data_IF_665595815161
#
_entry.id   IF_665595815161
#
_cell.length_a   1.000
_cell.length_b   1.000
_cell.length_c   1.000
_cell.angle_alpha   90.00
_cell.angle_beta   90.00
_cell.angle_gamma   90.00
#
_symmetry.space_group_name_H-M   'P 1'
#
loop_
_entity.id
_entity.type
_entity.pdbx_description
1 polymer ?
#
# COMPACT_ATOMS: atom_id res chain seq x y z
N UNK A 1 39.71 30.76 5.50
CA UNK A 1 38.73 31.56 6.37
C UNK A 1 37.32 31.80 5.40
N UNK A 2 37.30 31.67 4.17
CA UNK A 2 36.14 31.61 3.38
C UNK A 2 34.84 30.41 3.59
N UNK A 3 35.49 29.16 4.07
CA UNK A 3 34.78 27.86 4.26
C UNK A 3 34.10 27.73 5.56
N UNK A 4 34.85 28.89 6.28
CA UNK A 4 34.47 29.35 8.04
C UNK A 4 33.28 29.98 7.78
N UNK A 5 33.22 30.96 7.10
CA UNK A 5 32.65 32.12 6.95
C UNK A 5 31.23 31.55 6.28
N UNK A 6 31.49 30.74 5.14
CA UNK A 6 30.13 29.93 4.75
C UNK A 6 29.35 28.82 5.94
N UNK A 7 30.43 28.24 6.80
CA UNK A 7 29.42 27.05 7.82
C UNK A 7 28.96 28.01 8.93
N UNK A 8 29.26 29.38 8.97
CA UNK A 8 29.22 29.83 9.73
C UNK A 8 27.44 30.71 9.60
N UNK A 9 27.62 31.46 8.47
CA UNK A 9 26.35 32.01 8.05
C UNK A 9 25.06 30.93 8.02
N UNK A 10 25.51 29.10 7.72
CA UNK A 10 24.39 27.91 6.98
C UNK A 10 24.06 27.84 8.73
N UNK A 11 24.78 27.60 9.47
CA UNK A 11 24.66 27.61 10.85
C UNK A 11 23.34 28.77 11.58
N UNK A 12 23.30 29.98 11.20
CA UNK A 12 22.65 31.05 11.95
C UNK A 12 21.50 30.83 11.09
N UNK A 13 20.90 30.21 10.00
CA UNK A 13 19.80 30.13 9.20
C UNK A 13 18.70 28.90 10.35
N UNK A 14 19.68 28.38 10.64
CA UNK A 14 19.06 26.61 11.46
C UNK A 14 18.47 27.27 12.69
N UNK A 15 18.50 28.47 13.36
CA UNK A 15 17.82 29.48 14.10
C UNK A 15 16.63 29.97 14.40
N UNK A 16 16.43 30.19 13.04
CA UNK A 16 14.92 30.88 12.89
C UNK A 16 13.66 29.82 12.70
N UNK A 17 13.83 29.34 14.04
CA UNK A 17 12.38 28.32 14.76
C UNK A 17 11.12 29.34 14.61
N UNK A 18 10.42 29.42 13.12
CA UNK A 18 8.99 28.99 13.57
C UNK A 18 8.24 29.93 14.18
N UNK A 19 8.52 31.53 14.18
CA UNK A 19 7.03 31.78 14.65
C UNK A 19 6.24 31.79 13.70
N UNK A 20 4.74 30.89 14.21
CA UNK A 20 3.93 30.62 13.18
C UNK A 20 3.99 31.53 12.67
N UNK A 21 3.16 31.73 11.66
CA UNK A 21 2.98 32.82 10.76
C UNK A 21 1.26 33.58 10.98
N UNK A 22 0.83 34.41 11.34
CA UNK A 22 -0.38 34.88 12.14
C UNK A 22 -1.10 34.49 11.23
N UNK A 23 -2.00 33.40 11.63
CA UNK A 23 -3.08 33.43 10.65
C UNK A 23 -4.60 33.86 10.82
N UNK A 24 -5.08 34.74 10.13
CA UNK A 24 -6.00 35.06 10.45
C UNK A 24 -7.53 34.42 9.60
N UNK A 25 -8.31 34.36 10.54
CA UNK A 25 -9.88 34.04 9.94
C UNK A 25 -10.90 35.23 10.02
N UNK A 26 -11.07 35.48 8.29
CA UNK A 26 -11.55 36.70 7.74
C UNK A 26 -12.88 35.87 7.80
N UNK A 27 -13.97 35.44 8.80
CA UNK A 27 -14.92 34.88 8.56
C UNK A 27 -14.92 33.72 7.79
N UNK A 28 -15.29 33.54 6.68
CA UNK A 28 -15.09 32.10 6.24
C UNK A 28 -13.73 31.82 5.47
N UNK A 29 -12.90 33.07 5.30
CA UNK A 29 -11.53 32.45 4.69
C UNK A 29 -10.39 32.38 5.77
N UNK A 30 -9.71 32.14 5.78
CA UNK A 30 -8.01 32.28 6.00
C UNK A 30 -7.41 33.09 5.25
N UNK A 31 -6.56 34.00 5.98
CA UNK A 31 -5.48 34.79 5.51
C UNK A 31 -4.18 34.90 6.04
N UNK A 32 -3.25 35.36 5.66
CA UNK A 32 -1.47 35.83 6.19
C UNK A 32 -2.04 37.21 6.44
N UNK A 33 -2.69 38.10 5.93
CA UNK A 33 -2.92 39.49 6.47
C UNK A 33 -3.58 39.54 7.40
N UNK A 34 -3.54 40.65 8.07
CA UNK A 34 -4.57 41.11 9.14
C UNK A 34 -5.96 41.80 8.13
N UNK A 35 -7.11 41.23 8.70
CA UNK A 35 -8.20 41.81 8.39
C UNK A 35 -9.10 42.88 9.59
N UNK A 36 -9.21 43.64 9.03
CA UNK A 36 -10.50 44.27 10.31
C UNK A 36 -10.87 43.30 11.23
N UNK A 37 -11.81 42.69 10.44
CA UNK A 37 -12.83 41.59 10.99
C UNK A 37 -12.11 40.41 11.83
N UNK A 38 -11.01 40.46 11.29
CA UNK A 38 -10.15 39.35 11.58
C UNK A 38 -9.49 38.57 13.14
N UNK A 39 -9.52 37.38 13.39
CA UNK A 39 -9.39 37.18 14.68
C UNK A 39 -8.55 36.05 14.48
N UNK A 40 -7.29 36.35 15.19
CA UNK A 40 -5.74 35.73 14.88
C UNK A 40 -6.22 33.90 15.58
N UNK A 41 -6.01 33.29 14.82
CA UNK A 41 -5.65 31.66 14.69
C UNK A 41 -4.30 31.21 15.29
N UNK A 42 -3.63 30.74 16.24
CA UNK A 42 -2.62 30.06 16.78
C UNK A 42 -2.57 28.68 15.64
N UNK A 43 -1.43 29.03 14.95
CA UNK A 43 -1.05 27.62 13.88
C UNK A 43 -0.57 27.16 14.35
N UNK A 44 0.41 26.97 15.26
CA UNK A 44 1.58 26.40 16.00
C UNK A 44 1.47 24.96 16.05
N UNK A 45 2.08 24.07 16.25
CA UNK A 45 2.23 22.82 16.73
C UNK A 45 2.34 22.99 17.78
N UNK A 46 1.10 22.16 19.12
CA UNK A 46 1.31 22.54 20.03
C UNK A 46 2.52 21.13 20.59
N UNK A 47 2.72 20.01 20.07
CA UNK A 47 3.29 18.74 19.83
C UNK A 47 5.48 19.42 20.25
N UNK A 48 5.50 18.83 21.86
CA UNK A 48 6.96 19.22 22.34
C UNK A 48 7.78 18.58 21.09
N UNK A 49 8.82 18.85 21.19
CA UNK A 49 10.09 17.99 20.82
C UNK A 49 10.49 17.18 21.02
N UNK A 50 10.22 16.95 22.53
CA UNK A 50 10.15 15.19 23.36
C UNK A 50 8.95 14.58 22.93
N UNK A 51 7.55 14.82 22.70
CA UNK A 51 6.50 14.03 22.17
C UNK A 51 6.88 13.34 20.19
N UNK A 52 7.82 14.84 19.52
CA UNK A 52 7.80 14.30 18.16
C UNK A 52 9.09 13.17 18.28
N UNK A 53 9.90 13.31 19.20
CA UNK A 53 10.91 12.23 19.34
C UNK A 53 10.67 11.10 20.08
N UNK A 54 9.58 10.55 20.53
CA UNK A 54 8.93 9.64 20.88
C UNK A 54 8.39 9.33 19.81
N UNK A 55 7.46 9.43 19.34
CA UNK A 55 6.53 9.25 18.17
C UNK A 55 7.33 9.11 17.03
N UNK A 56 9.04 9.47 16.76
CA UNK A 56 9.84 8.83 15.92
C UNK A 56 10.10 7.41 16.48
N UNK A 57 10.69 7.05 17.52
CA UNK A 57 10.96 6.00 18.29
C UNK A 57 10.00 5.17 18.00
N UNK A 58 8.34 5.52 18.33
CA UNK A 58 7.64 3.82 18.24
C UNK A 58 7.27 3.90 16.87
N UNK A 59 7.45 4.77 16.11
CA UNK A 59 7.29 4.16 14.55
C UNK A 59 8.39 3.43 13.97
N UNK A 60 9.71 3.74 14.60
CA UNK A 60 10.81 3.29 14.20
C UNK A 60 10.67 1.71 14.85
N UNK A 61 10.30 1.45 15.85
CA UNK A 61 9.82 -0.22 16.32
C UNK A 61 8.92 -0.80 15.55
N UNK A 62 7.70 -0.25 15.39
CA UNK A 62 6.92 -0.58 14.18
C UNK A 62 6.98 -1.20 13.54
N UNK A 63 8.42 -0.03 12.20
CA UNK A 63 8.38 -0.64 10.78
C UNK A 63 9.18 -1.48 11.07
N UNK A 64 10.31 -2.11 12.09
CA UNK A 64 11.02 -2.74 12.51
C UNK A 64 10.22 -4.26 12.62
N UNK A 65 9.33 -4.18 13.66
CA UNK A 65 8.34 -5.20 13.96
C UNK A 65 7.80 -5.80 12.61
N UNK A 66 7.16 -4.78 11.65
CA UNK A 66 6.15 -5.19 10.63
C UNK A 66 6.87 -5.73 9.24
N UNK A 67 8.44 -5.03 9.23
CA UNK A 67 9.41 -5.63 8.48
C UNK A 67 9.40 -7.35 9.08
N UNK A 68 9.75 -7.92 10.12
CA UNK A 68 10.00 -8.79 10.73
C UNK A 68 8.99 -9.93 10.57
N UNK A 69 7.78 -9.43 10.63
CA UNK A 69 6.42 -10.33 10.34
C UNK A 69 6.44 -10.43 9.01
N UNK A 70 6.81 -9.64 7.58
CA UNK A 70 6.67 -9.93 6.60
C UNK A 70 7.55 -10.29 6.05
N UNK A 71 8.84 -10.68 7.25
CA UNK A 71 10.00 -11.87 6.73
C UNK A 71 9.71 -13.75 7.00
N UNK A 72 8.84 -13.45 8.40
CA UNK A 72 8.21 -15.02 8.61
C UNK A 72 7.16 -15.24 7.64
N UNK A 73 6.24 -14.32 7.51
CA UNK A 73 5.44 -14.76 6.04
C UNK A 73 5.76 -15.05 5.41
N UNK A 74 7.13 -14.63 4.61
CA UNK A 74 8.10 -15.08 3.36
C UNK A 74 8.36 -16.29 3.48
N UNK A 75 8.87 -16.60 4.99
CA UNK A 75 9.25 -18.04 4.98
C UNK A 75 8.56 -19.27 5.76
N UNK A 76 7.28 -18.68 5.97
CA UNK A 76 6.41 -19.70 6.09
C UNK A 76 5.51 -20.30 4.81
N UNK A 77 5.06 -19.00 4.21
CA UNK A 77 5.47 -19.52 2.80
C UNK A 77 5.98 -20.29 2.02
N UNK A 78 7.33 -19.87 1.80
CA UNK A 78 8.22 -20.79 1.23
C UNK A 78 8.18 -22.46 1.85
N UNK A 79 7.99 -22.81 3.12
CA UNK A 79 8.44 -23.88 3.79
C UNK A 79 7.01 -24.38 3.45
N UNK A 80 5.86 -24.02 3.46
CA UNK A 80 4.75 -24.43 3.14
C UNK A 80 4.17 -24.38 1.81
N UNK A 81 4.98 -24.03 0.73
CA UNK A 81 4.93 -23.98 -0.61
C UNK A 81 4.62 -25.86 -1.14
N UNK A 82 3.90 -26.33 -1.29
CA UNK A 82 4.10 -27.43 -2.01
C UNK A 82 4.96 -27.72 -3.21
N UNK A 83 5.38 -28.95 -3.14
CA UNK A 83 6.54 -29.69 -3.98
C UNK A 83 5.39 -29.68 -5.08
N UNK A 84 4.46 -29.14 -5.36
CA UNK A 84 3.62 -29.74 -5.74
C UNK A 84 1.95 -29.13 -6.02
N UNK A 85 1.49 -27.86 -5.78
CA UNK A 85 0.26 -27.49 -5.79
C UNK A 85 -0.62 -28.59 -6.40
N UNK A 86 -1.23 -29.35 -5.50
CA UNK A 86 -2.56 -30.29 -5.34
C UNK A 86 -3.62 -29.41 -6.15
N UNK A 87 -4.00 -29.43 -7.05
CA UNK A 87 -5.07 -28.68 -7.88
C UNK A 87 -6.35 -29.25 -6.90
N UNK A 88 -6.97 -28.60 -6.17
CA UNK A 88 -8.18 -29.17 -5.42
C UNK A 88 -9.49 -29.39 -6.41
N UNK A 89 -9.33 -29.70 -7.78
CA UNK A 89 -10.37 -30.46 -9.17
C UNK A 89 -10.25 -31.62 -8.41
N UNK A 90 -11.44 -32.17 -8.42
CA UNK A 90 -11.62 -33.14 -8.17
C UNK A 90 -10.68 -34.26 -9.17
N UNK A 91 -9.85 -35.71 -8.86
CA UNK A 91 -9.47 -36.40 -9.60
C UNK A 91 -10.14 -36.68 -10.44
N UNK A 92 -9.76 -36.55 -12.20
CA UNK A 92 -10.39 -36.89 -13.32
C UNK A 92 -10.59 -38.50 -13.09
N UNK A 93 -11.91 -39.33 -13.40
CA UNK A 93 -12.22 -40.41 -12.97
C UNK A 93 -10.95 -41.33 -13.73
N UNK A 94 -10.27 -42.22 -13.18
CA UNK A 94 -9.43 -43.20 -14.05
C UNK A 94 -9.97 -43.65 -14.53
N UNK A 95 -10.27 -43.38 -16.15
CA UNK A 95 -10.83 -44.59 -17.42
C UNK A 95 -10.36 -46.28 -17.13
N UNK A 96 -10.69 -47.22 -16.65
CA UNK A 96 -10.34 -48.30 -16.72
C UNK A 96 -9.61 -48.78 -18.11
N UNK A 97 -8.10 -48.83 -17.56
CA UNK A 97 -7.15 -49.51 -18.90
C UNK A 97 -7.92 -50.65 -19.13
N UNK A 98 -8.38 -50.66 -20.59
CA UNK A 98 -8.77 -51.67 -21.58
C UNK A 98 -7.51 -51.97 -22.63
N UNK A 99 -7.26 -53.12 -23.00
CA UNK A 99 -6.37 -53.71 -23.68
C UNK A 99 -7.10 -54.07 -24.62
N UNK A 100 -6.78 -54.85 -25.96
CA UNK A 100 -5.88 -54.21 -27.23
C UNK A 100 -7.02 -54.21 -28.75
N UNK A 101 -6.86 -53.02 -29.49
CA UNK A 101 -6.87 -52.62 -30.80
C UNK A 101 -8.08 -53.70 -31.49
N UNK A 102 -8.35 -53.15 -32.70
CA UNK A 102 -7.87 -52.99 -34.00
C UNK A 102 -7.84 -51.56 -34.85
N UNK A 103 -7.08 -51.65 -35.67
CA UNK A 103 -6.70 -50.37 -37.01
C UNK A 103 -8.11 -49.89 -37.55
N UNK A 104 -8.81 -48.40 -37.41
CA UNK A 104 -9.03 -48.06 -38.86
C UNK A 104 -8.51 -46.76 -39.02
N UNK A 105 -7.89 -45.84 -40.04
CA UNK A 105 -8.18 -45.04 -40.76
C UNK A 105 -7.84 -43.47 -40.06
N UNK A 106 -7.49 -42.73 -41.07
CA UNK A 106 -7.02 -41.42 -41.23
C UNK A 106 -8.43 -40.68 -41.51
N UNK A 107 -8.79 -39.71 -40.73
CA UNK A 107 -9.63 -38.58 -41.23
C UNK A 107 -8.87 -37.13 -40.50
N UNK A 108 -8.66 -35.94 -41.04
CA UNK A 108 -8.37 -34.65 -41.02
C UNK A 108 -9.81 -33.90 -41.10
N UNK A 109 -9.95 -33.19 -39.39
CA UNK A 109 -10.80 -31.85 -39.38
C UNK A 109 -10.21 -31.37 -38.39
N UNK A 110 -9.94 -29.93 -38.53
CA UNK A 110 -10.13 -28.95 -37.63
C UNK A 110 -11.47 -28.26 -37.91
N UNK A 111 -12.76 -27.92 -36.83
CA UNK A 111 -13.10 -26.73 -36.77
C UNK A 111 -12.66 -26.01 -35.57
N UNK A 112 -12.67 -24.10 -35.43
CA UNK A 112 -12.55 -23.62 -34.52
C UNK A 112 -12.90 -23.67 -33.38
N UNK A 113 -13.30 -22.15 -32.89
CA UNK A 113 -14.50 -21.77 -31.78
C UNK A 113 -14.36 -22.11 -30.01
N UNK A 114 -13.98 -21.18 -29.25
CA UNK A 114 -14.26 -19.54 -29.09
C UNK A 114 -14.25 -19.55 -27.74
N UNK A 115 -13.07 -18.48 -27.63
CA UNK A 115 -12.96 -17.18 -26.59
C UNK A 115 -14.36 -17.34 -26.05
N UNK A 116 -14.35 -17.61 -24.54
CA UNK A 116 -15.08 -18.32 -23.73
C UNK A 116 -14.67 -16.75 -22.97
N UNK A 117 -16.11 -15.57 -23.38
CA UNK A 117 -16.22 -14.70 -22.49
C UNK A 117 -15.79 -14.72 -21.39
N UNK A 118 -14.88 -13.66 -21.09
CA UNK A 118 -14.79 -13.55 -19.56
C UNK A 118 -16.11 -12.72 -18.76
N UNK A 119 -17.35 -13.15 -18.02
CA UNK A 119 -18.16 -12.68 -17.19
C UNK A 119 -17.55 -11.90 -16.64
N UNK A 120 -17.46 -10.31 -16.18
CA UNK A 120 -17.03 -9.92 -15.16
C UNK A 120 -18.09 -9.98 -13.69
N UNK A 121 -17.33 -10.09 -12.83
CA UNK A 121 -18.18 -10.39 -11.09
C UNK A 121 -19.33 -9.11 -11.39
N UNK A 122 -20.36 -9.67 -10.69
CA UNK A 122 -21.50 -8.73 -10.06
C UNK A 122 -21.66 -9.05 -8.88
N UNK A 123 -21.63 -7.72 -7.58
CA UNK A 123 -21.78 -8.39 -6.45
C UNK A 123 -23.81 -8.10 -6.05
N UNK A 124 -24.25 -9.20 -6.07
CA UNK A 124 -25.43 -8.79 -5.69
C UNK A 124 -26.04 -8.66 -4.54
N UNK A 125 -26.53 -6.95 -4.19
CA UNK A 125 -26.81 -6.52 -2.45
C UNK A 125 -27.75 -7.65 -1.98
N UNK A 126 -28.13 -8.16 -0.92
CA UNK A 126 -29.50 -8.89 -0.24
C UNK A 126 -30.48 -7.74 -0.35
N UNK A 127 -31.36 -7.42 -0.33
CA UNK A 127 -32.99 -6.89 -0.11
C UNK A 127 -32.79 -5.67 0.65
N UNK A 128 -33.05 -4.27 -0.42
CA UNK A 128 -33.43 -3.16 0.21
C UNK A 128 -34.74 -2.93 0.09
N UNK A 129 -35.92 -3.27 0.80
CA UNK A 129 -37.29 -2.54 1.19
C UNK A 129 -37.40 -3.09 2.72
#
# INVERSE_FOLDING_TARGET
MTRLLMLLILAAAAGAAQAGQAIYRCGQTYSQTPCPDGKIVESTDPRTAAQRAEAKRVAAKEKQLAAKMERERKEREAASAPQGAASLSAPAPAEPASSPAPKAKVHKSKPKKKTAANKDFTAVVPGGK
#
